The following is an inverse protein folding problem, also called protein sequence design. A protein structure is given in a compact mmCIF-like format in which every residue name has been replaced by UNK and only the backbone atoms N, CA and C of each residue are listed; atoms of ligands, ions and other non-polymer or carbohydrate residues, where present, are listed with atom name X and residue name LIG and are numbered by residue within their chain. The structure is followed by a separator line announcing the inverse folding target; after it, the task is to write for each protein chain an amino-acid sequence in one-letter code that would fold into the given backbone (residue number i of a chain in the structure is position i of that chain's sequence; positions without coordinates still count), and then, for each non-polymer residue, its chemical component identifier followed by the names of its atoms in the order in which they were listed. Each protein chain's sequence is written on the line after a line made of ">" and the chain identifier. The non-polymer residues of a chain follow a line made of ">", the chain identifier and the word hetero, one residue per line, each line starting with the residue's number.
data_IF_844652597341
#
_entry.id   IF_844652597341
#
_cell.length_a   1.000
_cell.length_b   1.000
_cell.length_c   1.000
_cell.angle_alpha   90.00
_cell.angle_beta   90.00
_cell.angle_gamma   90.00
#
_symmetry.space_group_name_H-M   'P 1'
#
loop_
_entity.id
_entity.type
_entity.pdbx_description
1 polymer ?
#
# COMPACT_ATOMS: atom_id res chain seq x y z
N UNK A 1 15.18 7.90 9.47
CA UNK A 1 14.96 7.53 7.84
C UNK A 1 13.50 7.07 7.86
N UNK A 2 12.65 7.77 7.02
CA UNK A 2 11.13 7.64 6.55
C UNK A 2 10.65 6.72 5.68
N UNK A 3 10.16 5.42 5.70
CA UNK A 3 9.38 4.52 4.59
C UNK A 3 8.52 4.63 4.31
N UNK A 4 7.83 5.22 2.95
CA UNK A 4 6.25 4.58 2.93
C UNK A 4 6.45 3.42 1.80
N UNK A 5 5.09 2.82 2.41
CA UNK A 5 4.85 1.46 1.10
C UNK A 5 3.81 1.46 1.05
N UNK A 6 3.79 0.90 -0.30
CA UNK A 6 2.44 0.60 -1.09
C UNK A 6 2.28 -0.52 -0.93
N UNK A 7 0.88 -0.72 -0.31
CA UNK A 7 0.71 -1.80 -0.54
C UNK A 7 -0.78 -2.04 -0.52
N UNK A 8 -1.46 -2.32 -2.01
CA UNK A 8 -2.47 -2.69 -2.71
C UNK A 8 -3.69 -3.77 -1.63
N UNK A 9 -2.63 -4.76 -1.31
CA UNK A 9 -2.95 -6.14 -0.52
C UNK A 9 -2.63 -6.05 0.82
N UNK A 10 -2.79 -5.68 2.25
CA UNK A 10 -2.86 -5.41 3.05
C UNK A 10 -3.52 -5.79 4.55
N UNK A 11 -3.66 -6.77 4.82
CA UNK A 11 -4.92 -7.39 6.33
C UNK A 11 -4.17 -8.67 6.91
N UNK A 12 -3.90 -8.27 8.39
CA UNK A 12 -3.69 -9.02 9.51
C UNK A 12 -4.30 -10.23 9.64
N UNK A 13 -5.27 -10.37 9.17
CA UNK A 13 -6.32 -11.40 9.33
C UNK A 13 -6.75 -12.24 8.22
N UNK A 14 -6.03 -12.10 6.82
CA UNK A 14 -5.95 -12.36 5.50
C UNK A 14 -4.33 -12.92 4.85
N UNK A 15 -4.36 -14.51 4.56
CA UNK A 15 -2.97 -14.93 4.71
C UNK A 15 -2.12 -14.50 3.06
N UNK A 16 -1.35 -15.66 2.98
CA UNK A 16 -0.73 -14.98 1.47
C UNK A 16 -0.16 -13.54 0.99
N UNK A 17 -0.36 -12.87 -0.06
CA UNK A 17 -0.15 -11.49 -0.39
C UNK A 17 -0.67 -10.25 0.46
N UNK A 18 -1.84 -10.30 0.88
CA UNK A 18 -2.24 -9.20 1.73
C UNK A 18 -1.81 -9.28 3.51
N UNK A 19 -1.27 -10.90 3.51
CA UNK A 19 -0.44 -10.73 5.02
C UNK A 19 1.03 -10.45 4.99
N UNK A 20 2.01 -10.59 3.40
CA UNK A 20 2.83 -9.99 3.09
C UNK A 20 2.60 -8.20 3.08
N UNK A 21 2.15 -7.54 2.78
CA UNK A 21 1.55 -6.34 2.71
C UNK A 21 1.46 -5.93 4.34
N UNK A 22 1.36 -6.80 5.03
CA UNK A 22 0.86 -6.00 6.49
C UNK A 22 2.09 -6.77 7.15
N UNK A 23 2.88 -7.64 7.33
CA UNK A 23 3.76 -8.02 7.85
C UNK A 23 4.82 -7.46 7.78
N UNK A 24 5.81 -7.29 6.28
CA UNK A 24 6.67 -6.23 6.27
C UNK A 24 6.49 -4.71 7.37
N UNK A 25 5.58 -3.80 6.45
CA UNK A 25 5.78 -2.15 7.25
C UNK A 25 5.67 -2.58 9.00
N UNK A 26 5.08 -3.64 9.46
CA UNK A 26 4.86 -3.90 11.21
C UNK A 26 6.18 -4.20 11.71
N UNK A 27 6.91 -5.31 10.77
CA UNK A 27 8.46 -5.66 10.85
C UNK A 27 9.54 -4.30 11.14
N UNK A 28 9.36 -3.45 9.86
CA UNK A 28 9.92 -2.25 9.72
C UNK A 28 10.06 -1.30 10.69
N UNK A 29 8.92 -1.11 11.53
CA UNK A 29 8.62 -0.13 12.10
C UNK A 29 9.33 0.47 13.42
N UNK A 30 10.08 -0.86 13.83
CA UNK A 30 10.94 -1.08 14.76
C UNK A 30 12.35 -0.44 14.55
N UNK A 31 13.07 0.17 12.93
CA UNK A 31 13.81 0.20 12.80
C UNK A 31 13.69 1.93 12.31
N UNK A 32 12.82 2.56 11.51
CA UNK A 32 12.46 3.37 11.09
C UNK A 32 10.99 4.21 11.54
N UNK A 33 10.80 5.58 10.76
CA UNK A 33 9.46 5.87 10.84
C UNK A 33 8.44 5.12 9.41
N UNK A 34 7.78 4.14 9.51
CA UNK A 34 6.96 3.74 8.53
C UNK A 34 5.36 4.35 8.25
N UNK A 35 5.53 4.04 6.99
CA UNK A 35 3.95 4.67 6.35
C UNK A 35 3.33 4.07 5.54
N UNK A 36 2.64 3.84 5.56
CA UNK A 36 1.27 2.78 4.51
C UNK A 36 0.46 3.56 3.49
N UNK A 37 0.08 3.37 2.24
CA UNK A 37 -0.63 3.01 1.54
C UNK A 37 -1.52 1.96 1.60
N UNK A 38 -2.45 2.11 1.26
CA UNK A 38 -3.13 0.73 1.16
C UNK A 38 -5.06 1.26 0.78
N UNK A 39 -5.36 0.53 0.50
CA UNK A 39 -7.05 0.76 -0.10
C UNK A 39 -8.00 0.69 1.40
N UNK A 40 -8.78 1.63 0.90
CA UNK A 40 -9.73 1.82 1.74
C UNK A 40 -10.14 0.60 2.61
N UNK A 41 -10.67 -0.52 1.60
CA UNK A 41 -11.41 -2.09 2.49
C UNK A 41 -10.25 -2.62 3.34
N UNK A 42 -9.00 -2.57 3.49
CA UNK A 42 -8.08 -2.74 4.64
C UNK A 42 -8.21 -2.23 5.62
N UNK A 43 -8.88 -1.19 5.88
CA UNK A 43 -9.19 -0.32 7.07
C UNK A 43 -9.06 -1.13 8.54
N UNK A 44 -10.93 -1.25 8.18
CA UNK A 44 -11.47 -2.37 9.26
C UNK A 44 -10.47 -3.40 10.04
N UNK A 45 -9.62 -4.07 9.18
CA UNK A 45 -8.70 -5.22 9.89
C UNK A 45 -7.55 -4.65 10.36
N UNK A 46 -7.14 -3.57 9.80
CA UNK A 46 -5.88 -3.13 10.06
C UNK A 46 -6.08 -2.28 11.28
N UNK A 47 -7.38 -1.16 11.66
CA UNK A 47 -7.31 -0.69 12.78
C UNK A 47 -7.46 -1.25 13.94
N UNK A 48 -8.61 -2.77 13.61
CA UNK A 48 -8.56 -3.60 14.88
C UNK A 48 -7.51 -4.28 15.53
N UNK A 49 -6.62 -4.58 14.68
CA UNK A 49 -5.46 -5.32 14.97
C UNK A 49 -4.27 -4.34 15.32
N UNK A 50 -4.43 -2.40 15.29
CA UNK A 50 -3.57 -1.77 16.00
C UNK A 50 -4.18 -1.26 17.65
N UNK A 51 -5.81 -1.20 17.25
CA UNK A 51 -6.11 -1.52 18.65
C UNK A 51 -5.98 -2.33 19.79
N UNK A 52 -6.17 -3.84 19.49
CA UNK A 52 -6.15 -4.61 19.84
C UNK A 52 -4.77 -4.92 20.42
N UNK A 53 -3.73 -4.83 19.45
CA UNK A 53 -2.21 -4.51 20.05
C UNK A 53 -1.64 -3.28 20.41
N UNK A 54 -2.33 -2.44 20.56
CA UNK A 54 -1.63 -1.32 21.41
C UNK A 54 -0.50 -0.62 20.54
N UNK A 55 -0.70 -0.63 19.25
CA UNK A 55 0.59 0.01 18.54
C UNK A 55 -0.42 1.17 17.87
N UNK A 56 0.85 2.16 17.81
CA UNK A 56 0.74 3.33 17.72
C UNK A 56 2.29 4.29 16.99
N UNK A 57 3.20 3.71 16.86
CA UNK A 57 4.38 3.85 15.84
C UNK A 57 4.32 3.55 14.11
N UNK A 58 3.27 2.97 13.52
CA UNK A 58 2.85 3.11 11.92
C UNK A 58 1.54 3.88 11.72
N UNK A 59 1.67 4.78 10.53
CA UNK A 59 0.81 5.56 10.02
C UNK A 59 0.52 4.70 8.87
N UNK A 60 -1.14 4.50 8.57
CA UNK A 60 -1.96 4.52 7.67
C UNK A 60 -2.66 5.51 7.00
N UNK A 61 -1.98 5.55 5.32
CA UNK A 61 -3.18 6.39 4.70
C UNK A 61 -4.22 5.70 4.29
N UNK A 62 -5.38 5.40 3.87
CA UNK A 62 -5.91 4.62 3.10
C UNK A 62 -6.52 5.55 1.84
N UNK A 63 -6.33 5.11 0.46
CA UNK A 63 -6.62 5.32 -0.69
C UNK A 63 -7.79 4.70 -0.94
N UNK A 64 -8.14 5.09 -2.05
CA UNK A 64 -8.89 4.53 -3.20
C UNK A 64 -9.66 5.41 -4.02
N UNK A 65 -9.99 4.85 -5.62
CA UNK A 65 -10.68 5.33 -6.54
C UNK A 65 -11.62 5.86 -6.39
N UNK A 66 -11.95 7.09 -6.82
CA UNK A 66 -13.73 7.75 -7.14
C UNK A 66 -14.34 6.87 -7.23
N UNK A 67 -15.43 6.63 -6.29
CA UNK A 67 -16.70 5.92 -6.09
C UNK A 67 -17.66 5.58 -8.18
N UNK A 68 -17.39 6.27 -8.36
CA UNK A 68 -17.78 6.30 -9.97
C UNK A 68 -16.72 4.93 -10.31
N UNK A 69 -16.25 4.97 -10.00
CA UNK A 69 -15.01 3.56 -10.90
C UNK A 69 -15.26 2.45 -9.77
N UNK A 70 -15.21 2.49 -8.22
CA UNK A 70 -15.41 1.52 -7.58
C UNK A 70 -16.81 0.87 -7.86
N UNK A 71 -17.62 1.47 -8.34
CA UNK A 71 -19.04 0.53 -8.49
C UNK A 71 -18.65 0.29 -9.92
N UNK A 72 -18.20 0.19 -10.68
CA UNK A 72 -17.82 -0.77 -11.72
C UNK A 72 -17.17 -1.51 -11.77
N UNK A 73 -15.86 -1.10 -10.80
CA UNK A 73 -14.97 -2.92 -10.48
C UNK A 73 -15.67 -3.64 -9.58
N UNK A 74 -16.30 -3.09 -8.68
CA UNK A 74 -16.94 -3.82 -7.51
C UNK A 74 -17.66 -5.41 -8.24
N UNK A 75 -18.23 -5.36 -9.55
CA UNK A 75 -18.82 -6.33 -10.27
C UNK A 75 -18.23 -7.73 -10.19
N UNK A 76 -16.86 -7.70 -9.26
CA UNK A 76 -16.34 -9.01 -9.39
C UNK A 76 -15.78 -9.71 -10.94
N UNK A 77 -15.66 -8.99 -11.83
CA UNK A 77 -14.28 -9.83 -13.22
C UNK A 77 -13.30 -8.96 -13.70
N UNK A 78 -13.37 -7.72 -12.75
CA UNK A 78 -12.19 -6.94 -13.39
C UNK A 78 -11.35 -6.65 -12.30
N UNK A 79 -10.96 -6.89 -11.49
CA UNK A 79 -9.63 -7.25 -10.52
C UNK A 79 -8.21 -6.63 -10.97
N UNK A 80 -7.94 -6.81 -12.03
CA UNK A 80 -6.73 -6.75 -13.09
C UNK A 80 -6.51 -5.27 -13.57
N UNK A 81 -8.17 -4.76 -14.09
CA UNK A 81 -8.19 -3.29 -14.43
C UNK A 81 -7.78 -2.02 -13.28
N UNK A 82 -9.24 -3.02 -12.29
CA UNK A 82 -9.14 -2.13 -10.99
C UNK A 82 -7.77 -2.29 -10.43
N UNK A 83 -6.55 -3.11 -10.08
CA UNK A 83 -5.21 -3.12 -9.37
C UNK A 83 -4.33 -2.09 -10.19
N UNK A 84 -4.57 -1.99 -11.95
CA UNK A 84 -3.95 -1.10 -12.54
C UNK A 84 -4.41 0.02 -12.36
N UNK A 85 -5.81 0.44 -12.49
CA UNK A 85 -5.96 2.07 -12.01
C UNK A 85 -5.70 2.21 -10.92
N UNK A 86 -5.93 1.25 -9.91
CA UNK A 86 -5.53 1.94 -8.17
C UNK A 86 -3.74 2.34 -7.90
N UNK A 87 -3.33 1.44 -9.26
CA UNK A 87 -1.98 2.17 -8.88
C UNK A 87 -1.20 3.46 -9.45
N UNK A 88 -2.08 4.04 -10.64
CA UNK A 88 -2.07 4.83 -11.54
C UNK A 88 -2.86 5.69 -11.08
N UNK A 89 -3.83 5.55 -10.21
CA UNK A 89 -4.18 6.85 -9.89
C UNK A 89 -3.83 7.35 -8.34
N UNK A 90 -3.32 6.03 -7.43
CA UNK A 90 -2.72 6.74 -6.21
C UNK A 90 -1.98 7.40 -6.46
N UNK A 91 -1.08 7.51 -7.51
CA UNK A 91 0.43 8.02 -7.82
C UNK A 91 0.19 10.12 -7.15
N UNK A 92 -0.97 10.20 -7.60
CA UNK A 92 -1.38 12.14 -7.17
C UNK A 92 -1.10 11.89 -5.66
N UNK A 93 -1.40 11.12 -4.88
CA UNK A 93 -1.37 10.96 -3.39
C UNK A 93 -0.72 10.75 -2.74
N UNK A 94 0.27 9.92 -3.40
CA UNK A 94 1.64 9.31 -2.62
C UNK A 94 2.25 10.72 -3.20
N UNK A 95 2.44 11.36 -4.56
CA UNK A 95 2.90 12.46 -4.57
C UNK A 95 2.68 13.33 -3.40
N UNK A 96 1.41 13.86 -3.09
CA UNK A 96 1.43 14.47 -2.05
C UNK A 96 2.11 14.63 -0.72
N UNK A 97 1.60 13.22 0.00
CA UNK A 97 2.37 12.32 0.59
C UNK A 97 4.07 12.70 0.67
N UNK A 98 4.68 12.43 -0.38
CA UNK A 98 6.21 12.77 -0.58
C UNK A 98 6.70 14.09 -0.28
N UNK A 99 5.75 14.89 -0.79
CA UNK A 99 5.98 16.49 -0.47
C UNK A 99 5.80 16.74 0.72
N UNK A 100 5.09 16.27 1.73
CA UNK A 100 5.01 16.45 3.24
C UNK A 100 5.74 15.93 3.96
N UNK A 101 6.18 14.69 3.60
CA UNK A 101 7.14 13.90 4.72
C UNK A 101 8.53 13.44 4.06
N UNK A 102 8.71 13.49 2.64
CA UNK A 102 10.00 13.40 1.99
C UNK A 102 10.84 12.13 2.10
N UNK A 103 10.28 10.95 2.30
CA UNK A 103 10.34 9.74 2.03
C UNK A 103 11.91 9.28 1.54
N UNK A 104 12.65 8.39 2.60
CA UNK A 104 13.80 8.54 2.03
C UNK A 104 13.58 7.09 0.96
N UNK A 105 12.95 6.03 1.15
CA UNK A 105 12.84 5.37 0.31
C UNK A 105 11.09 4.71 0.27
N UNK A 106 10.51 4.19 -0.68
CA UNK A 106 9.22 4.28 -1.23
C UNK A 106 9.59 2.85 -1.40
N UNK A 107 8.71 1.84 -1.17
CA UNK A 107 8.36 0.23 -1.59
C UNK A 107 7.13 0.37 -1.55
N UNK A 108 6.94 -0.59 -2.76
CA UNK A 108 6.14 -0.94 -3.26
C UNK A 108 5.97 -2.85 -3.06
N UNK A 109 5.57 -3.35 -2.17
CA UNK A 109 5.54 -4.68 -1.08
C UNK A 109 4.27 -5.30 -1.84
N UNK A 110 2.97 -5.04 -2.23
CA UNK A 110 2.20 -6.00 -2.99
C UNK A 110 0.99 -4.73 -3.80
N UNK A 111 0.89 -4.87 -4.79
CA UNK A 111 0.80 -6.37 -5.56
C UNK A 111 2.14 -6.79 -6.23
N UNK A 112 2.49 -8.08 -6.06
CA UNK A 112 3.71 -8.42 -6.48
C UNK A 112 4.08 -9.10 -8.07
N UNK A 113 2.89 -8.51 -8.68
CA UNK A 113 2.92 -8.42 -10.55
C UNK A 113 4.11 -7.67 -10.86
N UNK A 114 5.34 -7.80 -11.91
CA UNK A 114 5.51 -7.22 -12.29
C UNK A 114 5.08 -6.04 -13.18
N UNK A 115 4.04 -6.53 -13.95
CA UNK A 115 2.47 -5.35 -14.91
C UNK A 115 2.07 -4.21 -13.73
N UNK A 116 2.13 -4.44 -12.49
CA UNK A 116 1.30 -3.71 -11.27
C UNK A 116 1.72 -2.54 -10.70
N UNK A 117 3.60 -2.64 -11.24
CA UNK A 117 4.12 -1.11 -10.77
C UNK A 117 3.74 0.06 -10.52
N UNK A 118 4.19 0.67 -9.42
CA UNK A 118 3.39 2.13 -8.84
C UNK A 118 4.08 2.96 -9.86
N UNK A 119 3.49 4.23 -10.89
CA UNK A 119 4.63 4.81 -10.96
C UNK A 119 5.26 6.21 -9.91
N UNK A 120 5.17 5.55 -8.82
CA UNK A 120 6.11 6.45 -7.88
C UNK A 120 7.19 6.43 -7.43
N UNK A 121 7.80 5.52 -8.60
CA UNK A 121 9.39 5.07 -8.92
C UNK A 121 9.61 6.54 -9.58
N UNK A 122 8.75 7.12 -10.37
CA UNK A 122 9.28 8.65 -10.91
C UNK A 122 9.63 9.67 -9.51
N UNK A 123 9.05 9.59 -8.31
CA UNK A 123 9.80 10.61 -7.71
C UNK A 123 10.99 10.69 -6.71
N UNK A 124 11.23 11.68 -6.65
CA UNK A 124 12.64 12.20 -5.63
C UNK A 124 13.24 11.33 -4.45
N UNK A 125 12.80 10.09 -4.69
CA UNK A 125 12.75 8.74 -3.82
C UNK A 125 13.69 7.66 -4.00
N UNK A 126 14.19 6.81 -3.49
CA UNK A 126 14.79 5.12 -3.43
C UNK A 126 13.57 4.75 -3.61
N UNK A 127 13.13 3.97 -4.91
CA UNK A 127 11.94 3.13 -4.93
C UNK A 127 12.34 1.56 -5.13
N UNK A 128 12.03 0.74 -4.30
CA UNK A 128 11.66 -0.92 -4.15
C UNK A 128 10.87 -1.49 -4.70
N UNK A 129 10.65 -2.58 -5.54
CA UNK A 129 9.59 -3.10 -5.27
C UNK A 129 9.83 -4.37 -5.75
N UNK A 130 8.85 -5.32 -4.89
CA UNK A 130 9.43 -6.22 -4.42
C UNK A 130 8.65 -6.92 -2.77
N UNK A 131 8.15 -7.96 -2.56
CA UNK A 131 9.14 -9.46 -3.47
C UNK A 131 8.08 -9.36 -4.56
N UNK A 132 8.27 -9.90 -5.65
CA UNK A 132 7.62 -10.24 -7.16
C UNK A 132 7.30 -11.58 -7.23
N UNK A 133 5.87 -11.99 -7.22
CA UNK A 133 5.83 -12.74 -7.78
C UNK A 133 6.72 -13.92 -8.90
N UNK A 134 6.40 -15.08 -8.41
CA UNK A 134 8.00 -15.79 -9.39
C UNK A 134 6.96 -16.25 -11.05
N UNK A 135 7.66 -15.55 -11.78
CA UNK A 135 7.36 -15.93 -13.48
C UNK A 135 6.83 -17.10 -13.65
#
# INVERSE_FOLDING_TARGET
>A
MKILYIAFACNPYVGSEAFCGWSWPLAMRKYCEVYVVTRKENRIGIEKYLDENKINDIEFFYYDIPDVFNIYYKFGKMYMPYSILWQNTSYGFIKKLHEKYNFDYIHQVTLGDFRLINPAWKLNSKFIFGPVGGA
#
